data_IF_018667873962
#
_entry.id   IF_018667873962
#
_cell.length_a   1.000
_cell.length_b   1.000
_cell.length_c   1.000
_cell.angle_alpha   90.00
_cell.angle_beta   90.00
_cell.angle_gamma   90.00
#
_symmetry.space_group_name_H-M   'P 1'
#
loop_
_entity.id
_entity.type
_entity.pdbx_description
1 polymer ?
#
# COMPACT_ATOMS: atom_id res chain seq x y z
N UNK A 1 -41.79 45.21 44.70
CA UNK A 1 -40.37 44.97 45.90
C UNK A 1 -41.46 43.81 47.06
N UNK A 2 -41.19 42.85 47.17
CA UNK A 2 -41.38 41.96 48.20
C UNK A 2 -41.22 42.27 49.52
N UNK A 3 -41.88 42.45 50.79
CA UNK A 3 -42.03 42.97 52.16
C UNK A 3 -40.38 42.40 52.59
N UNK A 4 -39.67 42.89 53.12
CA UNK A 4 -38.18 42.77 53.92
C UNK A 4 -38.99 42.59 55.32
N UNK A 5 -38.06 41.11 56.24
CA UNK A 5 -38.19 40.83 57.34
C UNK A 5 -38.27 42.05 58.18
N UNK A 6 -37.30 42.98 57.87
CA UNK A 6 -36.89 44.34 58.37
C UNK A 6 -38.35 45.44 58.28
N UNK A 7 -38.88 45.13 57.06
CA UNK A 7 -39.94 46.24 56.91
C UNK A 7 -41.18 45.81 57.89
N UNK A 8 -41.29 44.12 57.76
CA UNK A 8 -42.35 43.64 58.44
C UNK A 8 -42.21 44.07 59.99
N UNK A 9 -40.92 43.63 60.65
CA UNK A 9 -40.35 44.22 61.67
C UNK A 9 -41.03 45.80 62.25
N UNK A 10 -40.00 46.92 61.45
CA UNK A 10 -40.71 48.29 61.15
C UNK A 10 -42.13 48.58 60.62
N UNK A 11 -42.95 48.07 60.73
CA UNK A 11 -44.46 47.82 60.17
C UNK A 11 -44.95 48.47 61.65
N UNK A 12 -45.63 50.12 61.38
CA UNK A 12 -46.21 50.61 62.75
C UNK A 12 -47.80 50.72 62.04
N UNK A 13 -48.75 50.09 62.91
CA UNK A 13 -50.33 50.39 62.50
C UNK A 13 -50.98 50.94 63.53
N UNK A 14 -52.09 52.12 62.77
CA UNK A 14 -52.60 53.12 63.45
C UNK A 14 -53.87 52.40 64.10
N UNK A 15 -54.37 53.25 65.74
CA UNK A 15 -55.15 52.55 66.44
C UNK A 15 -56.18 53.18 65.74
N UNK A 16 -57.33 52.17 66.19
CA UNK A 16 -58.93 52.67 65.98
C UNK A 16 -59.74 51.69 66.98
N UNK A 17 -60.96 52.58 67.00
CA UNK A 17 -62.07 51.85 67.94
C UNK A 17 -62.57 50.86 68.57
N UNK A 18 -62.41 50.09 67.25
CA UNK A 18 -62.01 48.61 67.27
C UNK A 18 -61.37 48.00 66.76
N UNK A 19 -60.48 47.73 67.11
CA UNK A 19 -58.65 46.77 66.63
C UNK A 19 -58.17 45.41 66.92
N UNK A 20 -57.78 44.98 66.16
CA UNK A 20 -56.50 43.60 66.31
C UNK A 20 -56.26 44.03 67.92
N UNK A 21 -56.04 43.19 68.42
CA UNK A 21 -55.27 43.21 70.07
C UNK A 21 -53.93 43.53 69.31
N UNK A 22 -52.85 44.14 70.27
CA UNK A 22 -51.46 44.98 69.46
C UNK A 22 -50.50 43.67 69.92
N UNK A 23 -50.79 42.48 71.44
CA UNK A 23 -49.89 42.01 71.59
C UNK A 23 -49.87 40.80 70.56
N UNK A 24 -51.06 40.01 70.80
CA UNK A 24 -51.62 39.36 69.72
C UNK A 24 -50.97 39.10 68.14
N UNK A 25 -51.22 40.59 67.49
CA UNK A 25 -50.68 40.80 66.66
C UNK A 25 -49.13 40.79 66.24
N UNK A 26 -48.19 41.19 67.30
CA UNK A 26 -46.87 41.66 67.49
C UNK A 26 -46.49 39.61 67.46
N UNK A 27 -47.28 38.84 68.22
CA UNK A 27 -46.69 37.13 68.43
C UNK A 27 -46.54 37.06 67.00
N UNK A 28 -47.96 37.45 66.28
CA UNK A 28 -47.89 36.52 65.18
C UNK A 28 -47.22 37.03 64.12
N UNK A 29 -46.88 38.81 64.07
CA UNK A 29 -45.75 39.02 63.30
C UNK A 29 -43.98 38.62 63.24
N UNK A 30 -43.89 38.14 64.67
CA UNK A 30 -42.80 37.79 64.37
C UNK A 30 -42.09 36.33 64.51
N UNK A 31 -43.26 35.64 64.15
CA UNK A 31 -43.55 33.73 63.60
C UNK A 31 -43.47 34.40 62.52
N UNK A 32 -43.80 35.15 61.71
CA UNK A 32 -43.92 35.61 60.31
C UNK A 32 -42.74 36.00 60.09
N UNK A 33 -42.06 36.77 60.50
CA UNK A 33 -40.94 37.49 60.30
C UNK A 33 -39.74 35.39 60.44
N UNK A 34 -39.57 35.18 61.38
CA UNK A 34 -38.67 33.74 61.24
C UNK A 34 -39.16 32.77 59.92
N UNK A 35 -40.24 33.03 59.75
CA UNK A 35 -40.76 31.96 58.35
C UNK A 35 -40.17 32.46 57.26
N UNK A 36 -40.69 33.89 57.31
CA UNK A 36 -39.89 34.87 56.04
C UNK A 36 -38.71 34.79 55.63
N UNK A 37 -37.61 34.55 57.02
CA UNK A 37 -36.37 34.72 57.03
C UNK A 37 -35.52 33.53 56.30
N UNK A 38 -36.75 32.32 56.81
CA UNK A 38 -36.29 30.94 56.23
C UNK A 38 -36.63 30.54 55.04
N UNK A 39 -37.86 31.24 54.08
CA UNK A 39 -37.89 31.11 52.89
C UNK A 39 -36.68 31.97 52.51
N UNK A 40 -36.26 33.40 52.61
CA UNK A 40 -35.30 33.75 52.04
C UNK A 40 -34.06 32.88 51.70
N UNK A 41 -33.59 32.55 53.28
CA UNK A 41 -32.25 31.74 52.94
C UNK A 41 -32.60 30.02 52.11
N UNK A 42 -33.84 29.64 52.01
CA UNK A 42 -33.74 28.17 51.48
C UNK A 42 -33.63 28.70 50.08
N UNK A 43 -34.58 29.78 49.63
CA UNK A 43 -34.37 30.37 48.34
C UNK A 43 -33.06 30.83 47.63
N UNK A 44 -32.34 31.63 48.67
CA UNK A 44 -30.55 31.54 48.54
C UNK A 44 -30.18 30.41 47.86
N UNK A 45 -30.30 29.67 49.23
CA UNK A 45 -29.70 28.33 48.53
C UNK A 45 -30.02 26.88 47.71
N UNK A 46 -31.33 27.32 46.84
CA UNK A 46 -31.86 26.94 45.82
C UNK A 46 -31.40 27.26 44.65
N UNK A 47 -31.40 28.89 44.76
CA UNK A 47 -30.65 29.45 43.40
C UNK A 47 -29.45 29.23 43.38
N UNK A 48 -28.28 28.81 44.61
CA UNK A 48 -27.25 29.05 44.17
C UNK A 48 -26.78 27.65 43.74
N UNK A 49 -27.55 25.94 44.58
CA UNK A 49 -27.93 25.16 43.71
C UNK A 49 -28.00 24.65 42.13
N UNK A 50 -28.57 25.84 41.80
CA UNK A 50 -29.58 25.99 40.60
C UNK A 50 -28.67 26.36 39.47
N UNK A 51 -27.56 27.31 39.94
CA UNK A 51 -26.61 27.96 39.28
C UNK A 51 -25.21 26.84 38.95
N UNK A 52 -25.20 25.99 39.91
CA UNK A 52 -24.18 24.80 39.96
C UNK A 52 -24.57 24.15 38.90
N UNK A 53 -25.52 23.43 39.39
CA UNK A 53 -26.39 22.33 38.21
C UNK A 53 -26.48 23.09 36.79
N UNK A 54 -26.56 24.19 36.72
CA UNK A 54 -26.78 24.81 35.56
C UNK A 54 -24.97 24.47 34.48
N UNK A 55 -24.13 25.04 35.32
CA UNK A 55 -22.87 25.21 35.00
C UNK A 55 -22.35 23.27 34.75
N UNK A 56 -22.98 22.37 35.26
CA UNK A 56 -22.30 21.11 35.63
C UNK A 56 -23.00 20.75 34.00
N UNK A 57 -24.47 20.64 33.40
CA UNK A 57 -25.09 20.61 32.84
C UNK A 57 -24.57 21.19 31.61
N UNK A 58 -24.08 22.58 31.45
CA UNK A 58 -23.48 23.37 30.28
C UNK A 58 -22.44 22.37 30.09
N UNK A 59 -21.59 22.27 31.14
CA UNK A 59 -19.83 21.04 31.14
C UNK A 59 -20.39 19.90 30.21
N UNK A 60 -21.59 19.34 30.56
CA UNK A 60 -21.71 17.89 30.00
C UNK A 60 -22.04 18.10 28.14
N UNK A 61 -23.55 19.25 28.25
CA UNK A 61 -23.22 19.42 26.71
C UNK A 61 -22.35 19.86 25.47
N UNK A 62 -21.10 20.41 26.36
CA UNK A 62 -19.68 20.91 25.62
C UNK A 62 -19.02 19.37 25.60
N UNK A 63 -19.31 18.61 26.10
CA UNK A 63 -17.83 17.38 25.92
C UNK A 63 -19.00 16.44 25.28
N UNK A 64 -20.17 16.08 24.75
CA UNK A 64 -21.59 15.79 24.44
C UNK A 64 -20.99 16.48 22.78
N UNK A 65 -21.38 17.67 22.80
CA UNK A 65 -21.35 17.88 21.13
C UNK A 65 -19.61 17.76 21.02
N UNK A 66 -18.20 17.29 21.80
CA UNK A 66 -17.10 17.15 21.54
C UNK A 66 -17.09 16.18 20.90
N UNK A 67 -17.33 15.22 21.75
CA UNK A 67 -17.67 13.91 21.44
C UNK A 67 -18.16 13.27 19.90
N UNK A 68 -19.77 13.85 19.63
CA UNK A 68 -20.40 13.34 18.66
C UNK A 68 -19.53 14.06 17.72
N UNK A 69 -18.70 15.33 17.54
CA UNK A 69 -17.88 15.37 16.10
C UNK A 69 -16.68 14.83 16.52
N UNK A 70 -16.35 14.66 17.28
CA UNK A 70 -14.99 13.49 17.27
C UNK A 70 -15.46 12.38 16.50
N UNK A 71 -16.69 11.86 17.14
CA UNK A 71 -17.23 10.67 16.59
C UNK A 71 -17.24 10.68 15.26
N UNK A 72 -17.64 11.78 14.70
CA UNK A 72 -18.26 11.63 13.03
C UNK A 72 -16.80 11.78 11.88
N UNK A 73 -15.80 12.48 12.88
CA UNK A 73 -14.43 13.24 12.15
C UNK A 73 -14.17 11.37 12.35
N UNK A 74 -13.75 10.55 12.99
CA UNK A 74 -13.11 9.73 12.85
C UNK A 74 -14.07 8.40 12.45
N UNK A 75 -15.35 8.67 11.56
CA UNK A 75 -15.68 7.48 11.05
C UNK A 75 -15.61 8.41 9.12
N UNK A 76 -15.65 9.57 9.31
CA UNK A 76 -15.32 9.84 8.04
C UNK A 76 -14.33 9.57 7.72
N UNK A 77 -12.99 9.25 8.51
CA UNK A 77 -11.46 9.42 8.03
C UNK A 77 -11.34 7.64 8.16
N UNK A 78 -12.30 7.23 8.99
CA UNK A 78 -12.28 5.63 8.67
C UNK A 78 -12.64 5.18 6.99
N UNK A 79 -13.83 5.58 6.71
CA UNK A 79 -14.20 5.53 5.30
C UNK A 79 -13.34 5.79 4.24
N UNK A 80 -12.61 7.00 4.42
CA UNK A 80 -11.97 7.45 3.52
C UNK A 80 -10.32 6.31 3.19
N UNK A 81 -9.68 6.14 4.63
CA UNK A 81 -8.55 5.41 4.57
C UNK A 81 -9.08 3.75 3.82
N UNK A 82 -10.49 3.21 4.52
CA UNK A 82 -10.47 2.12 3.53
C UNK A 82 -10.93 2.59 1.91
N UNK A 83 -11.53 3.37 1.60
CA UNK A 83 -11.73 3.56 0.19
C UNK A 83 -10.62 3.77 -0.40
N UNK A 84 -9.27 4.76 0.11
CA UNK A 84 -7.70 4.80 -0.42
C UNK A 84 -7.30 3.43 -0.68
N UNK A 85 -7.33 2.45 0.27
CA UNK A 85 -6.59 1.55 0.60
C UNK A 85 -7.42 0.77 -0.42
N UNK A 86 -8.83 0.64 -0.67
CA UNK A 86 -9.35 -0.36 -1.61
C UNK A 86 -8.48 0.09 -2.91
N UNK A 87 -9.07 1.28 -3.61
CA UNK A 87 -8.13 2.13 -4.50
C UNK A 87 -7.00 1.89 -5.00
N UNK A 88 -5.98 1.87 -3.90
CA UNK A 88 -4.88 1.34 -4.26
C UNK A 88 -4.34 -0.42 -4.47
N UNK A 89 -4.98 -0.48 -3.53
CA UNK A 89 -5.50 -2.12 -3.70
C UNK A 89 -5.37 -2.63 -5.21
N UNK A 90 -6.70 -2.22 -5.63
CA UNK A 90 -7.08 -2.26 -7.47
C UNK A 90 -6.13 -1.72 -8.30
N UNK A 91 -5.36 -0.57 -7.73
CA UNK A 91 -4.41 -0.43 -8.95
C UNK A 91 -3.21 -1.15 -8.63
N UNK A 92 -2.84 -1.85 -7.61
CA UNK A 92 -1.32 -2.70 -7.21
C UNK A 92 -1.73 -3.87 -8.22
N UNK A 93 -2.91 -4.69 -8.06
CA UNK A 93 -3.38 -5.74 -8.55
C UNK A 93 -3.63 -5.73 -10.34
N UNK A 94 -3.93 -4.43 -10.91
CA UNK A 94 -3.74 -4.12 -12.48
C UNK A 94 -2.43 -3.87 -13.22
N UNK A 95 -1.65 -3.50 -11.82
CA UNK A 95 -0.17 -3.15 -12.67
C UNK A 95 0.32 -4.61 -12.45
N UNK A 96 0.29 -5.36 -11.82
CA UNK A 96 0.36 -6.70 -11.55
C UNK A 96 0.35 -7.45 -12.22
N UNK A 97 -1.18 -7.61 -12.82
CA UNK A 97 -1.87 -8.47 -14.14
C UNK A 97 -1.37 -8.00 -15.29
N UNK A 98 -1.22 -6.96 -15.79
CA UNK A 98 -0.21 -5.67 -16.47
C UNK A 98 1.22 -6.63 -16.81
N UNK A 99 1.82 -6.06 -15.94
CA UNK A 99 3.31 -7.00 -15.67
C UNK A 99 3.12 -8.32 -15.73
N UNK A 100 2.65 -8.99 -15.05
CA UNK A 100 2.76 -10.43 -15.66
C UNK A 100 2.14 -10.97 -17.46
N UNK A 101 0.96 -10.54 -18.12
CA UNK A 101 1.22 -10.22 -19.38
C UNK A 101 2.15 -9.74 -19.87
N UNK A 102 2.92 -8.58 -19.63
CA UNK A 102 4.30 -8.12 -20.48
C UNK A 102 5.01 -9.44 -20.39
N UNK A 103 5.63 -9.82 -19.35
CA UNK A 103 6.50 -11.27 -18.93
C UNK A 103 6.41 -12.24 -19.71
N UNK A 104 5.07 -12.78 -19.56
CA UNK A 104 4.48 -13.87 -20.85
C UNK A 104 4.89 -13.96 -21.46
N UNK A 105 4.58 -12.29 -22.61
CA UNK A 105 4.64 -12.11 -23.74
C UNK A 105 5.96 -12.17 -24.20
N UNK A 106 6.38 -11.50 -23.55
CA UNK A 106 8.53 -11.72 -23.68
C UNK A 106 9.09 -12.97 -23.86
N UNK A 107 8.13 -13.51 -22.47
CA UNK A 107 8.80 -15.06 -22.68
C UNK A 107 8.57 -15.85 -23.86
N UNK A 108 7.47 -16.03 -24.23
CA UNK A 108 6.56 -16.30 -25.35
C UNK A 108 7.56 -15.89 -26.73
N UNK A 109 7.83 -14.90 -26.83
CA UNK A 109 7.98 -13.77 -27.95
C UNK A 109 10.01 -14.50 -28.12
N UNK A 110 10.92 -14.70 -26.90
CA UNK A 110 11.81 -15.25 -27.33
C UNK A 110 11.60 -16.63 -27.03
N UNK A 111 10.95 -17.53 -26.44
CA UNK A 111 10.69 -18.86 -26.75
C UNK A 111 10.68 -19.40 -28.03
N UNK A 112 9.93 -18.74 -28.82
CA UNK A 112 9.76 -18.77 -30.53
C UNK A 112 11.14 -17.93 -31.41
N UNK A 113 12.15 -17.11 -30.85
CA UNK A 113 12.95 -16.89 -31.32
C UNK A 113 14.13 -17.96 -31.57
N UNK A 114 14.05 -18.57 -30.43
CA UNK A 114 15.05 -19.52 -29.98
C UNK A 114 14.24 -20.87 -30.94
N UNK A 115 13.55 -21.30 -30.32
CA UNK A 115 12.93 -22.16 -31.39
C UNK A 115 13.22 -22.29 -33.20
N UNK A 116 13.14 -20.92 -33.36
CA UNK A 116 13.47 -20.64 -34.85
C UNK A 116 15.09 -20.97 -35.05
N UNK A 117 15.54 -20.17 -34.25
CA UNK A 117 17.34 -20.65 -34.50
C UNK A 117 17.45 -21.61 -34.39
N UNK A 118 17.23 -22.78 -33.68
CA UNK A 118 17.20 -23.75 -33.47
C UNK A 118 16.34 -24.78 -34.55
N UNK A 119 15.87 -24.39 -35.25
CA UNK A 119 15.75 -25.10 -36.83
C UNK A 119 16.39 -24.44 -37.92
N UNK A 120 16.90 -23.34 -37.62
CA UNK A 120 17.67 -22.40 -38.95
C UNK A 120 18.96 -23.07 -38.73
N UNK A 121 19.70 -23.36 -37.25
CA UNK A 121 21.19 -24.39 -37.46
C UNK A 121 20.91 -25.64 -37.36
N UNK A 122 19.90 -26.37 -37.70
CA UNK A 122 19.50 -28.10 -37.54
C UNK A 122 19.68 -28.04 -39.33
N UNK A 123 19.13 -27.09 -40.00
CA UNK A 123 19.21 -26.46 -41.73
C UNK A 123 20.57 -26.75 -41.75
N UNK A 124 21.32 -25.82 -40.97
CA UNK A 124 22.63 -25.43 -41.70
C UNK A 124 23.51 -26.42 -41.35
N UNK A 125 23.22 -27.40 -40.40
CA UNK A 125 24.41 -28.58 -40.21
C UNK A 125 23.85 -29.81 -41.17
N UNK A 126 22.49 -29.69 -41.84
CA UNK A 126 22.38 -31.12 -42.32
C UNK A 126 22.57 -30.42 -43.68
N UNK A 127 22.64 -28.66 -44.24
CA UNK A 127 23.47 -28.79 -45.23
C UNK A 127 25.26 -28.57 -45.57
N UNK A 128 25.79 -28.14 -44.77
CA UNK A 128 27.18 -28.64 -44.42
C UNK A 128 27.75 -30.35 -44.72
N UNK A 129 27.01 -30.67 -43.92
CA UNK A 129 26.60 -32.27 -44.02
C UNK A 129 26.88 -32.43 -45.21
N UNK A 130 25.85 -32.82 -45.73
CA UNK A 130 25.91 -32.45 -47.16
C UNK A 130 26.67 -32.25 -48.51
N UNK A 131 27.49 -31.17 -47.88
CA UNK A 131 28.33 -30.42 -48.92
C UNK A 131 29.80 -30.75 -48.31
N UNK A 132 30.01 -31.24 -47.12
CA UNK A 132 31.31 -32.17 -47.06
C UNK A 132 31.19 -33.63 -47.23
N UNK A 133 29.99 -34.06 -47.36
CA UNK A 133 29.84 -35.38 -47.90
C UNK A 133 30.23 -35.42 -49.31
N UNK A 134 30.07 -34.77 -49.98
CA UNK A 134 29.89 -34.24 -51.51
C UNK A 134 31.37 -34.04 -52.05
N UNK A 135 31.92 -33.41 -50.83
CA UNK A 135 33.28 -32.91 -51.21
C UNK A 135 34.24 -34.11 -51.31
N UNK A 136 34.27 -34.94 -49.82
CA UNK A 136 34.35 -36.13 -49.90
C UNK A 136 34.63 -37.16 -50.85
N UNK A 137 33.79 -37.08 -51.57
CA UNK A 137 33.26 -38.26 -52.72
C UNK A 137 33.53 -38.21 -53.93
N UNK A 138 34.01 -36.65 -54.09
CA UNK A 138 34.73 -36.19 -54.98
C UNK A 138 36.20 -36.44 -55.01
N UNK A 139 36.69 -36.08 -53.91
CA UNK A 139 38.01 -36.20 -53.73
C UNK A 139 38.66 -38.27 -53.56
N UNK A 140 37.47 -38.71 -53.34
CA UNK A 140 37.40 -40.26 -53.61
C UNK A 140 37.84 -40.84 -54.88
N UNK A 141 36.67 -40.47 -55.60
CA UNK A 141 36.52 -40.14 -56.93
C UNK A 141 37.68 -40.06 -57.37
N UNK A 142 38.30 -38.68 -57.36
CA UNK A 142 39.59 -38.13 -57.91
C UNK A 142 41.03 -39.17 -57.37
N UNK A 143 41.09 -40.29 -56.20
CA UNK A 143 41.82 -40.92 -55.72
C UNK A 143 41.78 -41.98 -56.30
N UNK A 144 40.24 -42.93 -57.18
CA UNK A 144 39.45 -44.20 -57.48
C UNK A 144 40.29 -43.85 -59.17
N UNK A 145 40.56 -42.42 -59.30
CA UNK A 145 41.11 -42.64 -61.19
C UNK A 145 42.25 -43.08 -61.40
N UNK A 146 42.25 -43.95 -62.13
CA UNK A 146 43.20 -44.15 -63.12
C UNK A 146 44.20 -43.56 -64.07
N UNK A 147 43.99 -42.44 -63.25
CA UNK A 147 45.37 -40.74 -63.63
C UNK A 147 46.26 -40.73 -62.62
N UNK A 148 46.37 -41.65 -61.47
CA UNK A 148 47.51 -42.16 -60.74
C UNK A 148 48.30 -43.31 -60.85
N UNK A 149 47.92 -44.61 -61.20
CA UNK A 149 48.14 -45.54 -62.08
C UNK A 149 49.30 -44.90 -63.66
N UNK A 150 48.73 -44.04 -63.71
CA UNK A 150 49.62 -43.11 -65.52
C UNK A 150 50.88 -42.81 -64.69
N UNK A 151 50.86 -41.94 -63.60
CA UNK A 151 51.43 -41.20 -62.73
C UNK A 151 53.30 -41.97 -62.47
N UNK A 152 52.68 -43.59 -61.92
CA UNK A 152 53.91 -44.33 -61.95
C UNK A 152 54.44 -44.77 -63.08
N UNK A 153 53.75 -44.63 -64.12
CA UNK A 153 54.37 -45.05 -65.69
C UNK A 153 55.19 -44.19 -65.91
N UNK A 154 55.63 -42.94 -65.63
CA UNK A 154 56.68 -42.06 -66.40
C UNK A 154 57.97 -41.52 -65.27
N UNK A 155 58.00 -43.29 -64.19
CA UNK A 155 59.87 -42.52 -63.76
C UNK A 155 60.71 -43.29 -64.53
N UNK A 156 61.51 -42.48 -64.72
CA UNK A 156 62.62 -43.15 -66.03
C UNK A 156 63.09 -44.02 -64.99
N UNK A 157 63.58 -45.23 -65.61
CA UNK A 157 64.24 -46.61 -64.80
C UNK A 157 66.24 -45.67 -64.59
N UNK A 158 66.45 -46.32 -63.08
CA UNK A 158 67.10 -46.27 -62.51
C UNK A 158 68.71 -46.22 -63.07
N UNK A 159 69.18 -44.95 -63.55
CA UNK A 159 70.68 -45.60 -63.84
C UNK A 159 71.65 -46.22 -63.06
N UNK A 160 72.07 -47.14 -63.12
CA UNK A 160 72.57 -47.28 -62.06
C UNK A 160 74.41 -47.29 -62.44
N UNK A 161 74.55 -46.48 -61.32
CA UNK A 161 75.82 -45.87 -61.51
C UNK A 161 77.11 -47.19 -60.94
N UNK A 162 77.18 -48.02 -62.22
CA UNK A 162 77.92 -49.00 -61.50
C UNK A 162 79.51 -48.66 -62.14
N UNK A 163 80.54 -49.07 -60.61
CA UNK A 163 81.95 -48.13 -60.57
C UNK A 163 82.77 -49.53 -61.23
N UNK A 164 83.16 -48.93 -62.52
CA UNK A 164 84.21 -50.25 -62.95
C UNK A 164 85.47 -50.01 -62.51
N UNK A 165 85.61 -51.11 -62.02
CA UNK A 165 86.98 -51.30 -60.97
C UNK A 165 87.98 -52.00 -62.67
N UNK A 166 88.87 -51.36 -62.44
CA UNK A 166 90.67 -52.02 -62.81
C UNK A 166 90.74 -53.42 -64.21
N UNK A 167 91.60 -52.45 -64.91
CA UNK A 167 92.95 -53.75 -64.91
C UNK A 167 93.86 -53.62 -66.69
N UNK A 168 94.65 -53.43 -66.18
CA UNK A 168 95.90 -53.44 -67.57
C UNK A 168 95.60 -54.55 -68.13
N UNK A 169 95.74 -54.41 -69.71
CA UNK A 169 96.97 -55.18 -69.71
C UNK A 169 98.18 -54.61 -70.93
N UNK A 170 99.46 -55.17 -70.62
CA UNK A 170 100.33 -55.12 -71.20
C UNK A 170 100.54 -55.96 -72.83
N UNK A 171 101.10 -55.68 -73.93
CA UNK A 171 101.81 -56.08 -74.84
C UNK A 171 102.37 -55.28 -76.12
#
# INVERSE_FOLDING_TARGET
>A
MPLSPLDIHNKEFGRSFRGYDEDEVDDFLERVIQDYEGLIRQNKELDERMGDLKEQLKHFTNIEESLSKSIVVAQETAEEVKTNARKEAQLIVKEAEKNADRIVAEALNKSRKIAMDGEEIQKQSSMFRARFRSLLQAQLEMLESDDWDKIGQELPAKESYAYETHSDNAG
#
